data_IF_797519842309
#
_entry.id   IF_797519842309
#
_cell.length_a   1.000
_cell.length_b   1.000
_cell.length_c   1.000
_cell.angle_alpha   90.00
_cell.angle_beta   90.00
_cell.angle_gamma   90.00
#
_symmetry.space_group_name_H-M   'P 1'
#
loop_
_entity.id
_entity.type
_entity.pdbx_description
1 polymer ?
#
# COMPACT_ATOMS: atom_id res chain seq x y z
N UNK A 1 -22.38 18.72 -3.68
CA UNK A 1 -23.43 18.70 -3.21
C UNK A 1 -23.96 19.32 -1.98
N UNK A 2 -25.52 19.97 -1.91
CA UNK A 2 -25.88 20.50 -0.95
C UNK A 2 -26.04 20.40 -0.04
N UNK A 3 -25.39 20.27 1.22
CA UNK A 3 -25.63 19.95 2.57
C UNK A 3 -26.14 21.96 3.31
N UNK A 4 -27.58 21.26 4.82
CA UNK A 4 -28.08 21.85 5.71
C UNK A 4 -27.65 21.41 7.26
N UNK A 5 -26.77 21.96 7.59
CA UNK A 5 -27.21 21.96 8.94
C UNK A 5 -27.86 21.56 10.41
N UNK A 6 -28.27 21.68 11.04
CA UNK A 6 -29.83 22.00 11.87
C UNK A 6 -29.32 22.97 12.82
N UNK A 7 -28.52 24.11 12.46
CA UNK A 7 -28.44 25.42 13.02
C UNK A 7 -28.76 26.49 11.52
N UNK A 8 -29.35 25.86 10.50
CA UNK A 8 -30.11 26.36 8.82
C UNK A 8 -28.36 26.66 8.08
N UNK A 9 -27.42 26.54 8.60
CA UNK A 9 -26.39 26.76 8.07
C UNK A 9 -26.21 26.24 6.56
N UNK A 10 -25.68 26.70 5.07
CA UNK A 10 -25.71 26.01 4.20
C UNK A 10 -24.26 25.49 3.53
N UNK A 11 -24.14 24.60 3.08
CA UNK A 11 -22.21 24.09 2.85
C UNK A 11 -22.59 23.75 1.07
N UNK A 12 -21.56 23.80 0.61
CA UNK A 12 -21.30 22.81 -0.91
C UNK A 12 -19.95 21.94 -0.61
N UNK A 13 -20.48 20.59 -0.46
CA UNK A 13 -20.00 19.66 -0.61
C UNK A 13 -18.91 19.39 -1.87
N UNK A 14 -17.98 19.94 -2.64
CA UNK A 14 -17.61 19.28 -3.63
C UNK A 14 -15.95 17.72 -3.59
N UNK A 15 -16.49 16.94 -4.09
CA UNK A 15 -15.51 15.68 -4.62
C UNK A 15 -14.87 15.84 -5.68
N UNK A 16 -13.58 16.09 -5.51
CA UNK A 16 -13.16 16.21 -7.06
C UNK A 16 -11.60 15.17 -7.01
N UNK A 17 -11.00 14.52 -7.55
CA UNK A 17 -9.85 13.42 -7.89
C UNK A 17 -8.49 14.56 -7.26
N UNK A 18 -7.83 14.07 -6.45
CA UNK A 18 -6.79 14.29 -5.81
C UNK A 18 -5.14 13.43 -6.54
N UNK A 19 -4.63 14.87 -7.54
CA UNK A 19 -3.81 14.81 -8.53
C UNK A 19 -2.20 15.21 -6.98
N UNK A 20 -2.64 15.00 -6.57
CA UNK A 20 -1.72 15.43 -4.89
C UNK A 20 -1.35 14.41 -4.40
N UNK A 21 -2.34 13.61 -3.96
CA UNK A 21 -2.21 12.75 -3.04
C UNK A 21 -1.04 12.50 -2.97
N UNK A 22 -0.97 12.19 -1.10
CA UNK A 22 0.29 11.40 -0.51
C UNK A 22 0.54 9.94 -0.64
N UNK A 23 1.76 9.67 -1.15
CA UNK A 23 2.49 8.13 -1.34
C UNK A 23 1.36 7.25 -0.24
N UNK A 24 0.78 6.55 0.13
CA UNK A 24 0.29 5.59 1.32
C UNK A 24 1.59 4.90 1.42
N UNK A 25 2.82 4.65 1.37
CA UNK A 25 3.78 4.13 1.88
C UNK A 25 4.42 4.97 3.03
N UNK A 26 3.83 6.14 2.67
CA UNK A 26 4.66 7.55 4.08
C UNK A 26 3.65 7.55 5.06
N UNK A 27 2.80 6.67 5.12
CA UNK A 27 1.60 6.67 6.29
C UNK A 27 2.54 5.73 6.97
N UNK A 28 1.60 5.42 8.31
CA UNK A 28 2.32 4.40 9.54
C UNK A 28 1.53 2.86 8.92
N UNK A 29 2.20 2.43 7.94
CA UNK A 29 2.16 1.10 7.94
C UNK A 29 2.63 -0.02 8.26
N UNK A 30 1.70 -0.94 8.81
CA UNK A 30 2.25 -2.33 9.40
C UNK A 30 3.56 -3.35 8.45
N UNK A 31 2.80 -3.35 7.29
CA UNK A 31 3.73 -4.01 6.48
C UNK A 31 4.91 -3.56 5.62
N UNK A 32 5.73 -4.37 5.60
CA UNK A 32 7.15 -4.06 4.46
C UNK A 32 6.56 -4.48 2.89
N UNK A 33 6.83 -3.72 2.22
CA UNK A 33 6.96 -3.62 0.80
C UNK A 33 7.99 -3.61 0.02
N UNK A 34 8.84 -4.30 -0.41
CA UNK A 34 9.55 -4.33 -1.48
C UNK A 34 9.54 -4.72 -3.17
N UNK A 35 10.17 -3.59 -4.03
CA UNK A 35 9.74 -4.37 -5.23
C UNK A 35 11.21 -3.92 -6.20
N UNK A 36 11.34 -4.57 -7.07
CA UNK A 36 12.36 -4.25 -7.87
C UNK A 36 11.81 -4.32 -9.64
N UNK A 37 11.01 -2.67 -9.98
CA UNK A 37 10.50 -2.17 -10.67
C UNK A 37 11.52 -1.21 -11.52
N UNK A 38 11.73 -1.15 -12.63
CA UNK A 38 12.90 -0.80 -13.39
C UNK A 38 12.63 0.88 -13.34
N UNK A 39 10.77 1.49 -13.84
CA UNK A 39 9.97 1.90 -14.54
C UNK A 39 9.12 3.15 -13.17
N UNK A 40 9.34 2.30 -12.26
CA UNK A 40 8.22 2.89 -11.08
C UNK A 40 8.73 2.57 -9.95
N UNK A 41 8.39 3.69 -8.69
CA UNK A 41 9.14 3.46 -7.72
C UNK A 41 7.85 3.15 -6.73
N UNK A 42 7.43 1.71 -6.18
CA UNK A 42 6.64 1.33 -5.66
C UNK A 42 7.00 0.86 -4.36
N UNK A 43 6.46 0.62 -3.29
CA UNK A 43 6.62 0.15 -1.98
C UNK A 43 7.81 0.94 -1.27
N UNK A 44 8.18 0.45 -0.28
CA UNK A 44 9.15 0.95 0.74
C UNK A 44 10.58 1.07 -0.08
N UNK A 45 11.40 2.38 0.35
CA UNK A 45 12.64 2.19 0.32
C UNK A 45 13.36 0.96 0.84
N UNK A 46 14.65 0.80 0.03
CA UNK A 46 15.14 -0.40 0.65
C UNK A 46 17.01 -0.23 -0.13
N UNK A 47 17.59 -0.28 0.68
CA UNK A 47 19.50 -0.63 0.43
C UNK A 47 19.86 -2.14 0.04
N UNK A 48 18.88 -2.91 -0.39
CA UNK A 48 19.05 -4.27 -0.80
C UNK A 48 19.74 -4.55 -2.08
N UNK A 49 20.29 -5.48 -2.37
CA UNK A 49 20.96 -5.52 -3.61
C UNK A 49 20.11 -5.54 -4.79
N UNK A 50 20.19 -5.48 -6.14
CA UNK A 50 19.34 -5.53 -7.20
C UNK A 50 18.87 -7.16 -6.85
N UNK A 51 19.28 -7.38 -6.39
CA UNK A 51 18.27 -9.15 -6.47
C UNK A 51 17.50 -8.91 -5.43
N UNK A 52 16.15 -9.36 -5.99
CA UNK A 52 15.05 -9.75 -5.28
C UNK A 52 15.21 -11.41 -4.72
N UNK A 53 15.96 -12.41 -5.05
CA UNK A 53 16.74 -13.15 -4.39
C UNK A 53 17.15 -13.14 -3.25
N UNK A 54 18.54 -12.01 -3.33
CA UNK A 54 19.36 -12.04 -2.02
C UNK A 54 18.77 -11.16 -0.92
N UNK A 55 17.66 -10.60 -1.35
CA UNK A 55 16.81 -10.26 -0.40
C UNK A 55 16.05 -11.25 0.38
N UNK A 56 15.18 -12.26 -0.69
CA UNK A 56 14.42 -12.92 0.28
C UNK A 56 15.26 -14.02 1.02
N UNK A 57 16.39 -14.31 0.66
CA UNK A 57 17.68 -15.04 1.41
C UNK A 57 17.53 -14.24 3.15
N UNK A 58 17.93 -12.79 2.57
CA UNK A 58 17.98 -12.52 3.78
C UNK A 58 17.28 -12.41 4.84
N UNK A 59 16.19 -12.15 4.03
CA UNK A 59 14.98 -12.45 4.94
C UNK A 59 14.47 -13.75 5.38
N UNK A 60 14.59 -15.03 4.90
CA UNK A 60 15.21 -16.11 5.77
C UNK A 60 15.91 -16.15 6.91
N UNK A 61 17.24 -15.75 6.32
CA UNK A 61 18.31 -15.76 7.74
C UNK A 61 18.21 -15.14 8.78
N UNK A 62 17.61 -14.20 8.69
CA UNK A 62 16.97 -13.00 9.80
C UNK A 62 16.13 -13.45 10.62
N UNK A 63 14.82 -14.37 9.86
CA UNK A 63 13.88 -14.96 10.77
C UNK A 63 14.15 -16.54 11.40
N UNK A 64 15.51 -16.79 10.72
CA UNK A 64 16.30 -18.56 11.37
C UNK A 64 15.12 -19.25 10.78
N UNK A 65 14.87 -18.78 9.64
CA UNK A 65 13.75 -19.88 8.45
C UNK A 65 14.82 -21.08 7.46
N UNK A 66 15.89 -20.91 7.10
CA UNK A 66 16.98 -20.83 6.55
C UNK A 66 18.54 -20.46 6.61
N UNK A 67 19.47 -21.39 6.52
CA UNK A 67 20.24 -20.79 6.72
C UNK A 67 21.48 -21.21 5.29
N UNK A 68 22.68 -19.93 5.08
CA UNK A 68 22.66 -19.58 3.83
C UNK A 68 23.77 -21.39 3.48
N UNK A 69 24.19 -21.72 4.16
CA UNK A 69 24.20 -23.61 3.96
C UNK A 69 23.07 -24.16 3.24
N UNK A 70 22.13 -24.53 4.04
CA UNK A 70 20.85 -25.18 3.43
C UNK A 70 20.59 -24.71 2.28
N UNK A 71 20.59 -22.80 1.76
CA UNK A 71 19.98 -22.46 0.26
C UNK A 71 21.15 -22.90 -0.38
N UNK A 72 22.53 -22.99 -0.26
CA UNK A 72 23.49 -23.43 -1.08
C UNK A 72 23.42 -24.69 -1.51
N UNK A 73 23.16 -25.87 -0.60
CA UNK A 73 23.47 -27.02 -0.81
C UNK A 73 22.15 -27.51 -1.29
N UNK A 74 20.83 -26.89 -1.48
CA UNK A 74 19.57 -27.32 -2.50
C UNK A 74 19.41 -26.56 -3.64
N UNK A 75 20.30 -25.56 -3.74
CA UNK A 75 19.82 -24.90 -4.90
C UNK A 75 19.07 -24.23 -5.30
N UNK A 76 18.47 -23.47 -4.14
CA UNK A 76 16.84 -22.92 -3.70
C UNK A 76 16.88 -21.55 -4.61
N UNK A 77 15.56 -21.19 -5.58
CA UNK A 77 15.44 -20.10 -6.36
C UNK A 77 14.32 -19.04 -5.27
N UNK A 78 14.66 -18.45 -6.00
CA UNK A 78 13.27 -17.49 -5.32
C UNK A 78 11.53 -18.16 -4.99
N UNK A 79 10.97 -18.89 -5.58
CA UNK A 79 9.89 -19.70 -5.34
C UNK A 79 9.95 -20.64 -4.35
N UNK A 80 10.88 -21.17 -4.07
CA UNK A 80 11.30 -22.16 -3.04
C UNK A 80 11.42 -20.83 -1.60
N UNK A 81 12.26 -19.92 -1.59
CA UNK A 81 12.60 -19.06 -0.67
C UNK A 81 11.40 -18.88 -0.51
N UNK A 82 10.20 -18.22 -1.14
CA UNK A 82 9.17 -17.56 -0.76
C UNK A 82 7.90 -18.65 -0.17
N UNK A 83 8.34 -20.08 -0.55
CA UNK A 83 7.22 -20.90 -0.10
C UNK A 83 7.84 -21.20 1.79
N UNK A 84 9.13 -21.04 1.65
CA UNK A 84 9.19 -21.14 2.98
C UNK A 84 9.07 -20.26 4.19
N UNK A 85 9.19 -18.52 3.30
CA UNK A 85 8.45 -17.54 4.20
C UNK A 85 6.86 -17.62 4.72
N UNK A 86 6.38 -18.29 3.41
CA UNK A 86 4.54 -18.40 4.06
C UNK A 86 4.38 -19.56 4.54
N UNK A 87 5.75 -20.93 4.59
CA UNK A 87 5.12 -21.90 6.13
C UNK A 87 5.49 -21.22 6.84
N UNK A 88 6.53 -20.46 7.53
CA UNK A 88 7.38 -20.13 8.33
C UNK A 88 6.00 -19.40 9.43
N UNK A 89 6.38 -20.01 10.96
CA UNK A 89 5.37 -19.59 11.73
C UNK A 89 5.59 -18.21 12.88
N UNK A 90 7.06 -17.46 11.97
CA UNK A 90 6.86 -16.36 12.34
C UNK A 90 7.33 -14.78 11.79
N UNK A 91 6.35 -15.10 10.53
CA UNK A 91 6.67 -14.08 8.71
C UNK A 91 5.52 -14.70 8.19
N UNK A 92 4.34 -13.43 8.24
CA UNK A 92 3.52 -13.46 7.08
C UNK A 92 3.98 -12.41 6.10
N UNK A 93 3.61 -13.43 4.76
CA UNK A 93 4.38 -12.93 3.48
C UNK A 93 3.25 -13.16 2.06
N UNK A 94 3.67 -11.77 1.60
CA UNK A 94 2.59 -12.20 0.10
C UNK A 94 3.55 -11.93 -0.93
N UNK A 95 3.65 -12.41 -1.96
CA UNK A 95 3.89 -11.80 -3.52
C UNK A 95 3.36 -10.85 -4.17
N UNK A 96 3.93 -9.83 -4.65
CA UNK A 96 3.35 -8.88 -5.41
C UNK A 96 3.64 -9.18 -6.85
N UNK A 97 2.41 -9.09 -7.41
CA UNK A 97 2.38 -8.90 -9.25
C UNK A 97 1.96 -7.30 -9.63
N UNK A 98 3.04 -7.39 -10.67
CA UNK A 98 2.17 -6.59 -11.38
C UNK A 98 1.64 -6.78 -13.12
N UNK A 99 0.54 -5.71 -13.32
CA UNK A 99 0.14 -5.55 -14.52
C UNK A 99 0.45 -4.61 -15.31
N UNK A 100 1.83 -4.48 -16.05
CA UNK A 100 1.79 -2.81 -16.93
C UNK A 100 1.17 -2.89 -18.22
N UNK A 101 -0.09 -1.90 -18.63
CA UNK A 101 -0.34 -2.26 -19.94
C UNK A 101 -1.02 -0.71 -20.09
N UNK A 102 -0.14 0.53 -20.59
CA UNK A 102 -1.21 2.05 -20.18
C UNK A 102 -0.90 2.55 -19.16
N UNK A 103 -0.27 1.98 -18.14
CA UNK A 103 -0.31 1.87 -16.61
C UNK A 103 -0.30 1.11 -16.16
N UNK A 104 0.00 1.13 -14.42
CA UNK A 104 0.44 -0.19 -13.76
C UNK A 104 -0.34 -0.44 -12.75
N UNK A 105 -0.99 -1.55 -12.21
CA UNK A 105 -1.78 -2.31 -11.34
C UNK A 105 -1.32 -3.31 -10.64
N UNK A 106 -1.44 -3.02 -9.03
CA UNK A 106 -0.37 -4.23 -8.24
C UNK A 106 -1.15 -5.22 -7.85
N UNK A 107 -1.06 -6.44 -7.34
CA UNK A 107 -1.75 -7.56 -6.72
C UNK A 107 -0.78 -8.10 -5.60
N UNK A 108 -1.54 -8.73 -4.68
CA UNK A 108 -1.04 -9.95 -3.79
C UNK A 108 -1.84 -11.24 -4.70
N UNK A 109 -2.79 -11.19 -5.78
CA UNK A 109 -2.85 -12.23 -6.23
C UNK A 109 -2.43 -12.70 -7.48
N UNK A 110 -1.70 -13.34 -7.39
CA UNK A 110 -0.73 -13.97 -8.44
C UNK A 110 -0.93 -14.70 -9.26
N UNK A 111 -1.04 -15.38 -10.50
CA UNK A 111 -1.34 -16.22 -11.21
C UNK A 111 -3.30 -16.33 -11.69
N UNK A 112 -3.77 -15.19 -11.31
CA UNK A 112 -4.60 -14.40 -11.68
C UNK A 112 -4.89 -13.66 -12.90
N UNK A 113 -5.66 -13.70 -13.70
CA UNK A 113 -6.30 -12.31 -14.86
C UNK A 113 -6.32 -10.60 -14.23
N UNK A 114 -5.52 -9.97 -14.10
CA UNK A 114 -4.56 -9.93 -15.42
C UNK A 114 -3.13 -10.16 -15.03
N UNK A 115 -3.05 -10.55 -13.77
CA UNK A 115 -1.84 -10.83 -13.18
C UNK A 115 -1.25 -12.43 -13.98
N UNK A 116 -1.43 -13.57 -14.85
CA UNK A 116 -1.25 -14.04 -15.68
C UNK A 116 -1.05 -13.91 -16.97
N UNK A 117 -1.28 -12.56 -17.55
CA UNK A 117 -0.32 -12.35 -18.81
C UNK A 117 0.95 -12.63 -19.21
N UNK A 118 1.35 -13.33 -20.24
CA UNK A 118 2.67 -13.58 -20.14
C UNK A 118 4.07 -12.39 -20.44
N UNK A 119 2.75 -11.46 -21.05
CA UNK A 119 3.75 -10.16 -22.20
C UNK A 119 3.92 -9.18 -20.88
N UNK A 120 2.55 -8.54 -20.01
CA UNK A 120 2.57 -7.83 -19.48
C UNK A 120 2.24 -7.85 -17.81
N UNK A 121 2.44 -8.95 -17.87
CA UNK A 121 2.78 -9.64 -15.72
C UNK A 121 3.37 -10.09 -15.62
N UNK A 122 3.44 -9.79 -14.08
CA UNK A 122 4.95 -10.50 -13.41
C UNK A 122 4.96 -10.12 -11.94
N UNK A 123 5.70 -11.26 -11.04
CA UNK A 123 6.41 -10.93 -9.74
C UNK A 123 6.96 -9.85 -10.07
N UNK A 124 6.92 -8.36 -9.12
CA UNK A 124 8.07 -7.75 -9.37
C UNK A 124 8.52 -7.47 -7.87
N UNK A 125 7.91 -7.95 -6.81
CA UNK A 125 8.28 -8.08 -5.11
C UNK A 125 7.68 -8.84 -4.29
N UNK A 126 7.37 -8.25 -2.77
CA UNK A 126 6.88 -9.39 -1.67
C UNK A 126 6.23 -8.37 -0.81
N UNK A 127 5.71 -8.61 -0.04
CA UNK A 127 5.30 -7.81 1.18
C UNK A 127 5.38 -8.44 2.26
N UNK A 128 5.88 -8.60 3.41
CA UNK A 128 5.44 -9.05 4.62
C UNK A 128 5.63 -8.48 6.18
N UNK A 129 5.37 -8.87 7.06
CA UNK A 129 5.22 -8.46 8.25
C UNK A 129 5.62 -10.00 8.86
N UNK A 130 6.24 -9.50 9.77
CA UNK A 130 6.83 -10.28 11.00
C UNK A 130 5.88 -10.00 12.23
N UNK A 131 6.55 -11.58 13.03
CA UNK A 131 5.42 -11.71 14.07
C UNK A 131 5.94 -10.56 15.41
N UNK A 132 7.24 -10.19 15.25
CA UNK A 132 7.32 -9.13 16.69
C UNK A 132 6.77 -7.78 16.31
N UNK A 133 7.13 -7.22 14.67
CA UNK A 133 6.35 -6.13 14.09
C UNK A 133 4.82 -5.85 14.74
N UNK A 134 4.37 -7.10 14.18
CA UNK A 134 2.65 -7.20 14.35
C UNK A 134 2.14 -7.51 15.64
N UNK A 135 3.19 -8.05 16.65
CA UNK A 135 2.50 -7.98 18.64
C UNK A 135 2.84 -6.98 18.83
N UNK A 136 4.04 -5.88 18.08
CA UNK A 136 4.60 -5.01 18.80
C UNK A 136 2.92 -3.65 18.52
N UNK A 137 2.47 -3.28 17.36
CA UNK A 137 1.62 -2.77 16.84
C UNK A 137 0.45 -3.15 17.17
N UNK A 138 -0.31 -4.13 17.01
CA UNK A 138 -1.24 -5.08 16.82
C UNK A 138 -1.83 -5.75 18.17
N UNK A 139 -0.60 -6.15 19.01
CA UNK A 139 -0.59 -6.84 20.40
C UNK A 139 -0.90 -8.42 19.77
N UNK A 140 -0.69 -8.79 21.23
CA UNK A 140 -0.47 -10.19 20.88
C UNK A 140 -1.97 -11.39 20.70
N UNK A 141 -1.99 -12.02 19.78
CA UNK A 141 -3.14 -12.82 18.79
C UNK A 141 -2.72 -14.35 18.51
N UNK A 142 -3.57 -15.09 18.78
CA UNK A 142 -3.54 -16.77 18.35
C UNK A 142 -3.66 -16.50 16.55
N UNK A 143 -4.59 -15.95 16.25
CA UNK A 143 -4.95 -15.81 14.61
C UNK A 143 -3.78 -14.44 14.05
N UNK A 144 -2.58 -14.41 14.57
CA UNK A 144 -1.79 -12.93 13.75
C UNK A 144 -1.28 -12.84 12.70
N UNK A 145 -0.99 -14.04 12.16
CA UNK A 145 -0.49 -14.62 11.16
C UNK A 145 -1.51 -13.78 9.75
N UNK A 146 -2.85 -14.56 10.26
CA UNK A 146 -3.44 -14.78 9.26
C UNK A 146 -4.55 -13.04 9.23
N UNK A 147 -4.34 -12.20 10.22
CA UNK A 147 -4.90 -11.10 10.39
C UNK A 147 -3.78 -10.28 9.90
N UNK A 148 -2.31 -10.09 9.93
CA UNK A 148 -1.27 -9.82 9.05
C UNK A 148 -1.08 -10.21 7.93
N UNK A 149 -1.40 -11.39 7.43
CA UNK A 149 -2.25 -11.34 5.57
C UNK A 149 -3.00 -10.13 5.09
N UNK A 150 -4.20 -9.67 5.78
CA UNK A 150 -5.29 -8.91 5.44
C UNK A 150 -4.67 -7.67 5.81
N UNK A 151 -3.73 -7.20 6.24
CA UNK A 151 -3.43 -6.21 6.77
C UNK A 151 -2.13 -5.76 5.23
N UNK A 152 -1.46 -6.48 5.33
CA UNK A 152 -0.80 -6.85 3.56
C UNK A 152 -1.95 -6.52 2.56
N UNK A 153 -2.56 -7.38 2.23
CA UNK A 153 -3.96 -7.07 1.36
C UNK A 153 -4.07 -5.99 1.28
N UNK A 154 -4.35 -5.19 2.50
CA UNK A 154 -5.55 -3.62 2.46
C UNK A 154 -4.55 -3.02 2.49
N UNK A 155 -3.40 -3.18 2.56
CA UNK A 155 -1.88 -1.99 2.22
C UNK A 155 -1.34 -2.03 0.58
N UNK A 156 -1.25 -2.96 -0.23
CA UNK A 156 -1.06 -3.82 -1.69
C UNK A 156 -2.44 -2.48 -2.02
N UNK A 157 -3.74 -3.13 -1.68
CA UNK A 157 -4.53 -2.53 -2.55
C UNK A 157 -4.96 -1.18 -2.09
N UNK A 158 -4.60 -0.17 -0.95
CA UNK A 158 -4.27 0.72 -1.38
C UNK A 158 -3.24 1.83 -2.12
N UNK A 159 -1.87 1.19 -2.17
CA UNK A 159 -1.04 1.79 -3.07
C UNK A 159 -1.12 1.66 -4.38
N UNK A 160 -1.98 0.41 -4.88
CA UNK A 160 -2.69 0.03 -5.94
C UNK A 160 -3.87 1.03 -6.47
N UNK A 161 -4.84 1.55 -5.60
CA UNK A 161 -5.67 2.61 -5.55
C UNK A 161 -4.97 3.95 -6.17
N UNK A 162 -3.76 4.34 -5.39
CA UNK A 162 -3.10 5.28 -5.59
C UNK A 162 -2.32 5.52 -6.69
N UNK A 163 -1.92 3.99 -7.29
CA UNK A 163 -1.21 4.21 -8.34
C UNK A 163 -1.90 4.13 -9.82
N UNK A 164 -3.10 4.61 -9.75
CA UNK A 164 -4.49 4.11 -10.42
C UNK A 164 -4.93 5.37 -10.59
N UNK A 165 -4.61 6.18 -9.67
CA UNK A 165 -4.92 7.47 -9.77
C UNK A 165 -6.70 7.67 -8.65
N UNK A 166 -7.36 6.42 -7.90
CA UNK A 166 -8.25 6.26 -7.35
C UNK A 166 -8.17 7.28 -6.13
N UNK A 167 -7.66 8.27 -5.90
CA UNK A 167 -7.64 8.69 -4.55
C UNK A 167 -8.56 10.36 -5.00
N UNK A 168 -8.99 10.71 -4.25
CA UNK A 168 -10.15 11.71 -3.73
C UNK A 168 -9.97 12.62 -2.89
N UNK A 169 -10.33 13.99 -2.42
CA UNK A 169 -10.63 14.83 -1.99
C UNK A 169 -12.23 15.08 -2.25
N UNK A 170 -11.87 15.97 -0.46
CA UNK A 170 -13.56 16.72 -0.35
C UNK A 170 -13.19 18.31 -0.07
N UNK A 171 -13.96 19.02 -0.77
CA UNK A 171 -13.89 20.65 -0.22
C UNK A 171 -15.32 20.53 0.73
N UNK A 172 -15.32 21.24 1.74
CA UNK A 172 -16.19 21.83 2.61
C UNK A 172 -16.74 22.84 2.47
N UNK A 173 -17.25 23.72 1.75
CA UNK A 173 -17.21 25.32 1.78
C UNK A 173 -18.67 25.67 2.67
N UNK A 174 -18.51 26.25 3.40
CA UNK A 174 -19.70 27.50 3.83
C UNK A 174 -20.29 28.50 3.03
N UNK A 175 -21.50 28.30 2.90
CA UNK A 175 -22.08 29.46 1.96
C UNK A 175 -22.41 30.61 3.27
N UNK A 176 -21.36 31.99 3.10
CA UNK A 176 -21.72 32.64 3.67
C UNK A 176 -22.48 34.09 3.03
N UNK A 177 -23.60 34.38 3.51
CA UNK A 177 -24.51 35.25 2.91
C UNK A 177 -24.06 36.84 3.69
N UNK A 178 -23.30 37.01 2.63
CA UNK A 178 -23.09 38.98 3.14
C UNK A 178 -24.16 39.40 2.89
N UNK A 179 -24.73 39.79 4.21
CA UNK A 179 -26.04 40.99 3.88
C UNK A 179 -24.86 42.01 3.91
N UNK A 180 -25.57 42.86 2.22
CA UNK A 180 -25.41 44.37 2.56
C UNK A 180 -25.53 45.26 3.30
N UNK A 181 -24.03 45.24 4.26
CA UNK A 181 -24.72 45.88 4.89
C UNK A 181 -24.47 47.50 5.02
N UNK A 182 -25.52 48.40 4.86
CA UNK A 182 -25.80 49.35 4.63
C UNK A 182 -24.89 50.41 4.20
N UNK A 183 -24.58 51.26 3.26
CA UNK A 183 -23.84 52.42 2.82
C UNK A 183 -23.33 53.14 3.83
N UNK A 184 -22.53 53.53 4.35
CA UNK A 184 -21.95 54.12 5.65
C UNK A 184 -22.88 55.66 5.86
N UNK A 185 -23.57 55.88 6.54
CA UNK A 185 -24.46 56.83 6.57
C UNK A 185 -23.92 58.76 6.31
N UNK A 186 -22.55 58.28 6.51
CA UNK A 186 -21.63 59.48 5.78
C UNK A 186 -20.88 59.85 5.22
N UNK A 187 -20.66 58.60 4.21
CA UNK A 187 -19.54 58.66 3.21
C UNK A 187 -20.94 58.32 1.59
N UNK A 188 -21.71 57.95 2.46
CA UNK A 188 -22.40 57.53 0.70
C UNK A 188 -22.01 56.59 -0.03
N UNK A 189 -20.51 55.84 0.18
CA UNK A 189 -20.66 55.00 -0.90
C UNK A 189 -20.45 53.72 0.39
#
# INVERSE_FOLDING_TARGET
LKLKDDFGKEYLLTIEQDDFAEDPRNWDNTSTIWTWTKSYKIGDDHDLSDSMWDALADLCVKNNILTWEEMEEKDLFENRLGLALQESEDIAFRWISAYEHSGITISTAVGTYPYNDRWDSGIIGFAFVTKEQYEERCGKRDDWKKEAIKIIDSEVKTVDRWLCGECYRYVLEEKVHYRNEKRCPHCNE
#
